data_IF_399310857832
#
_entry.id   IF_399310857832
#
_cell.length_a   1.000
_cell.length_b   1.000
_cell.length_c   1.000
_cell.angle_alpha   90.00
_cell.angle_beta   90.00
_cell.angle_gamma   90.00
#
_symmetry.space_group_name_H-M   'P 1'
#
loop_
_entity.id
_entity.type
_entity.pdbx_description
1 polymer ?
#
# COMPACT_ATOMS: atom_id res chain seq x y z
N UNK A 1 -50.03 -21.95 -29.56
CA UNK A 1 -49.14 -22.00 -28.52
C UNK A 1 -49.27 -22.89 -27.71
N UNK A 2 -48.51 -23.98 -26.81
CA UNK A 2 -48.28 -24.82 -25.34
C UNK A 2 -48.39 -23.99 -24.41
N UNK A 3 -49.59 -23.77 -23.58
CA UNK A 3 -49.05 -23.00 -22.19
C UNK A 3 -47.69 -23.32 -21.49
N UNK A 4 -47.63 -24.29 -21.61
CA UNK A 4 -46.12 -25.46 -21.15
C UNK A 4 -45.36 -24.90 -21.77
N UNK A 5 -44.84 -24.60 -22.64
CA UNK A 5 -43.50 -23.98 -24.06
C UNK A 5 -43.68 -22.62 -23.36
N UNK A 6 -44.66 -21.65 -22.80
CA UNK A 6 -44.67 -20.57 -22.74
C UNK A 6 -44.43 -20.47 -21.41
N UNK A 7 -44.42 -21.09 -20.55
CA UNK A 7 -44.01 -21.05 -18.97
C UNK A 7 -42.44 -21.52 -19.06
N UNK A 8 -42.30 -22.41 -19.93
CA UNK A 8 -41.00 -23.02 -19.76
C UNK A 8 -39.53 -22.02 -20.60
N UNK A 9 -40.53 -20.78 -20.95
CA UNK A 9 -39.88 -19.67 -21.86
C UNK A 9 -39.60 -18.43 -20.78
N UNK A 10 -40.57 -18.05 -19.98
CA UNK A 10 -40.55 -17.04 -19.01
C UNK A 10 -39.52 -17.42 -17.54
N UNK A 11 -40.06 -18.70 -17.66
CA UNK A 11 -38.60 -19.68 -16.60
C UNK A 11 -37.21 -18.64 -16.70
N UNK A 12 -37.24 -19.56 -17.74
CA UNK A 12 -36.22 -19.29 -18.86
C UNK A 12 -35.25 -17.91 -18.58
N UNK A 13 -36.12 -16.74 -18.95
CA UNK A 13 -35.94 -15.65 -19.27
C UNK A 13 -35.61 -15.04 -17.88
N UNK A 14 -36.48 -15.27 -16.74
CA UNK A 14 -35.84 -14.71 -15.20
C UNK A 14 -34.52 -15.79 -14.75
N UNK A 15 -34.56 -16.63 -15.45
CA UNK A 15 -33.20 -17.55 -15.25
C UNK A 15 -31.64 -16.82 -15.57
N UNK A 16 -32.11 -16.50 -16.74
CA UNK A 16 -31.16 -15.60 -17.76
C UNK A 16 -30.76 -14.20 -17.13
N UNK A 17 -32.02 -13.36 -16.66
CA UNK A 17 -31.69 -11.90 -15.57
C UNK A 17 -31.13 -12.35 -14.46
N UNK A 18 -31.18 -13.42 -13.67
CA UNK A 18 -30.68 -13.83 -12.35
C UNK A 18 -29.27 -14.32 -12.55
N UNK A 19 -29.00 -14.85 -13.82
CA UNK A 19 -27.67 -15.02 -14.01
C UNK A 19 -26.42 -13.68 -14.47
N UNK A 20 -27.09 -13.11 -15.03
CA UNK A 20 -26.89 -11.56 -15.57
C UNK A 20 -26.26 -11.16 -14.80
N UNK A 21 -27.46 -10.74 -13.42
CA UNK A 21 -26.89 -10.05 -11.87
C UNK A 21 -26.09 -10.56 -10.99
N UNK A 22 -25.95 -11.96 -11.14
CA UNK A 22 -25.08 -12.71 -10.55
C UNK A 22 -23.34 -12.51 -11.37
N UNK A 23 -23.38 -13.01 -12.29
CA UNK A 23 -22.06 -12.66 -13.10
C UNK A 23 -21.74 -11.08 -12.67
N UNK A 24 -22.48 -9.97 -12.64
CA UNK A 24 -22.13 -8.59 -12.71
C UNK A 24 -21.52 -8.63 -11.12
N UNK A 25 -22.21 -8.95 -10.22
CA UNK A 25 -22.39 -9.54 -8.43
C UNK A 25 -20.70 -9.56 -8.28
N UNK A 26 -20.48 -11.03 -9.33
CA UNK A 26 -18.91 -11.45 -8.92
C UNK A 26 -17.84 -11.00 -9.44
N UNK A 27 -18.39 -9.96 -10.69
CA UNK A 27 -17.02 -9.25 -11.00
C UNK A 27 -16.62 -8.03 -10.27
N UNK A 28 -18.04 -7.56 -9.37
CA UNK A 28 -17.95 -6.45 -8.33
C UNK A 28 -17.27 -6.86 -7.36
N UNK A 29 -17.48 -7.97 -6.74
CA UNK A 29 -16.84 -8.89 -5.54
C UNK A 29 -15.45 -9.25 -6.02
N UNK A 30 -14.93 -9.63 -6.95
CA UNK A 30 -13.38 -9.63 -7.46
C UNK A 30 -12.38 -8.74 -7.91
N UNK A 31 -13.36 -7.32 -8.30
CA UNK A 31 -12.65 -6.34 -8.18
C UNK A 31 -12.56 -5.69 -6.95
N UNK A 32 -13.48 -5.92 -5.88
CA UNK A 32 -13.12 -5.45 -4.57
C UNK A 32 -11.92 -6.08 -3.95
N UNK A 33 -11.67 -7.54 -4.33
CA UNK A 33 -10.76 -8.41 -4.00
C UNK A 33 -9.49 -7.81 -4.16
N UNK A 34 -9.23 -7.86 -5.54
CA UNK A 34 -7.99 -7.32 -6.38
C UNK A 34 -7.78 -5.91 -5.73
N UNK A 35 -8.37 -4.55 -5.86
CA UNK A 35 -7.89 -3.55 -5.06
C UNK A 35 -7.57 -3.72 -3.55
N UNK A 36 -7.81 -4.56 -2.83
CA UNK A 36 -7.92 -4.68 -0.73
C UNK A 36 -6.58 -5.35 -1.31
N UNK A 37 -6.04 -6.75 -1.97
CA UNK A 37 -5.16 -7.21 -1.85
C UNK A 37 -3.85 -6.19 -2.76
N UNK A 38 -3.86 -5.72 -3.99
CA UNK A 38 -2.94 -4.47 -3.85
C UNK A 38 -2.90 -3.16 -2.96
N UNK A 39 -3.49 -2.86 -2.11
CA UNK A 39 -3.39 -1.93 -0.84
C UNK A 39 -2.54 -2.86 -0.29
N UNK A 40 -2.71 -4.35 0.32
CA UNK A 40 -1.89 -4.99 1.58
C UNK A 40 -0.69 -4.84 0.80
N UNK A 41 -0.46 -5.49 -0.52
CA UNK A 41 0.80 -5.42 -0.85
C UNK A 41 2.13 -4.20 -0.91
N UNK A 42 1.38 -3.36 -0.75
CA UNK A 42 1.78 -2.16 -1.32
C UNK A 42 2.49 -1.67 0.39
N UNK A 43 1.66 -2.45 1.75
CA UNK A 43 2.05 -2.02 2.80
C UNK A 43 3.04 -3.10 3.69
N UNK A 44 3.27 -4.26 2.48
CA UNK A 44 4.34 -5.15 3.52
C UNK A 44 5.23 -4.89 2.51
N UNK A 45 5.59 -3.92 1.50
CA UNK A 45 6.84 -4.15 0.42
C UNK A 45 7.67 -2.71 1.34
N UNK A 46 6.92 -1.50 2.14
CA UNK A 46 7.42 -0.13 2.83
C UNK A 46 7.87 -0.95 4.30
N UNK A 47 7.34 -1.84 5.02
CA UNK A 47 7.63 -2.26 6.00
C UNK A 47 8.98 -2.63 6.20
N UNK A 48 9.53 -3.56 5.05
CA UNK A 48 10.63 -4.21 4.50
C UNK A 48 11.51 -3.34 4.28
N UNK A 49 11.14 -1.77 3.57
CA UNK A 49 12.12 -0.95 3.32
C UNK A 49 12.60 0.24 3.97
N UNK A 50 11.83 0.08 5.33
CA UNK A 50 11.81 0.89 6.74
C UNK A 50 12.70 -0.04 7.44
N UNK A 51 12.42 -1.22 7.45
CA UNK A 51 13.44 -2.20 8.12
C UNK A 51 14.56 -2.01 7.37
N UNK A 52 15.24 -2.00 6.60
CA UNK A 52 16.50 -1.83 6.19
C UNK A 52 17.19 -0.86 6.14
N UNK A 53 16.12 -0.02 5.75
CA UNK A 53 16.29 1.41 6.16
C UNK A 53 17.01 2.05 8.01
N UNK A 54 15.98 1.14 8.48
CA UNK A 54 16.73 1.66 10.42
C UNK A 54 17.66 1.00 10.21
N UNK A 55 18.40 -0.12 10.04
CA UNK A 55 19.89 -1.49 10.25
C UNK A 55 20.85 -0.37 9.53
N UNK A 56 20.44 0.54 8.41
CA UNK A 56 22.10 0.84 7.97
C UNK A 56 22.08 2.61 8.39
N UNK A 57 20.54 3.29 8.67
CA UNK A 57 20.75 4.78 9.29
C UNK A 57 20.87 4.79 11.40
N UNK A 58 21.99 5.50 11.41
CA UNK A 58 21.63 5.12 13.35
C UNK A 58 20.96 6.29 13.24
N UNK A 59 20.37 6.43 14.69
CA UNK A 59 19.71 7.81 15.14
C UNK A 59 20.83 8.70 14.90
N UNK A 60 20.07 10.10 15.11
CA UNK A 60 20.67 11.03 15.04
C UNK A 60 21.13 11.80 15.89
N UNK A 61 22.23 11.96 16.60
CA UNK A 61 22.66 12.25 18.04
C UNK A 61 23.28 14.11 17.56
N UNK A 62 22.47 14.98 18.21
CA UNK A 62 23.32 16.19 17.94
C UNK A 62 24.81 16.22 19.21
N UNK A 63 25.61 17.05 18.26
CA UNK A 63 26.95 16.90 18.62
C UNK A 63 27.67 18.16 18.33
N UNK A 64 27.31 19.24 18.68
CA UNK A 64 27.77 20.53 17.36
C UNK A 64 29.32 20.90 17.57
N UNK A 65 29.91 20.52 19.02
CA UNK A 65 31.32 20.51 19.10
C UNK A 65 31.99 19.43 17.85
N UNK A 66 31.55 18.36 17.71
CA UNK A 66 32.35 16.99 16.83
C UNK A 66 31.75 17.62 15.03
N UNK A 67 30.95 18.97 15.01
CA UNK A 67 30.12 19.34 13.76
C UNK A 67 29.04 18.07 13.08
N UNK A 68 28.60 17.61 14.45
CA UNK A 68 27.38 16.78 14.19
C UNK A 68 26.12 16.85 13.94
N UNK A 69 25.93 18.00 13.19
CA UNK A 69 24.74 18.45 12.83
C UNK A 69 23.18 17.97 12.07
N UNK A 70 22.69 17.95 12.05
CA UNK A 70 21.46 17.17 10.92
C UNK A 70 21.77 17.53 9.70
N UNK A 71 22.16 18.52 9.16
CA UNK A 71 22.65 18.67 7.51
C UNK A 71 23.22 18.15 6.86
N UNK A 72 24.44 17.83 8.36
CA UNK A 72 25.79 16.66 8.10
C UNK A 72 24.90 15.05 8.36
N UNK A 73 24.54 14.94 8.89
CA UNK A 73 23.87 13.67 9.55
C UNK A 73 22.81 13.18 8.53
N UNK A 74 22.20 14.21 7.73
CA UNK A 74 21.23 14.03 6.51
C UNK A 74 21.89 13.99 5.47
N UNK A 75 22.82 14.90 4.83
CA UNK A 75 23.88 14.57 3.89
C UNK A 75 24.13 13.13 3.19
N UNK A 76 24.83 12.71 4.67
CA UNK A 76 25.53 11.17 4.72
C UNK A 76 24.56 9.98 4.42
N UNK A 77 23.40 10.24 4.80
CA UNK A 77 21.81 9.07 4.64
C UNK A 77 21.10 9.40 3.54
N UNK A 78 21.00 10.91 3.13
CA UNK A 78 20.10 11.19 1.94
C UNK A 78 20.21 10.34 0.72
N UNK A 79 21.31 9.52 -0.10
CA UNK A 79 21.16 8.92 -0.59
C UNK A 79 20.52 7.64 -0.88
N UNK A 80 20.84 7.26 0.92
CA UNK A 80 21.18 6.14 1.16
C UNK A 80 19.22 6.00 1.02
N UNK A 81 18.50 7.26 1.82
CA UNK A 81 17.17 7.36 1.96
C UNK A 81 16.55 7.11 0.49
N UNK A 82 16.94 8.02 -0.32
CA UNK A 82 16.78 8.29 -1.83
C UNK A 82 16.64 6.85 -2.44
N UNK A 83 17.56 5.97 -2.11
CA UNK A 83 17.41 4.94 -3.08
C UNK A 83 17.00 3.57 -2.53
N UNK A 84 17.25 3.19 -1.30
CA UNK A 84 16.46 2.15 -0.58
C UNK A 84 15.44 2.72 -0.15
N UNK A 85 14.75 4.03 -0.12
CA UNK A 85 13.12 4.29 0.11
C UNK A 85 12.78 5.07 -1.48
N UNK A 86 12.85 4.54 -2.30
CA UNK A 86 12.47 4.92 -3.77
C UNK A 86 10.84 4.80 -3.78
N UNK A 87 10.88 3.66 -3.53
CA UNK A 87 9.14 2.99 -3.29
C UNK A 87 8.87 3.41 -2.25
N UNK A 88 9.00 4.26 -0.90
CA UNK A 88 8.04 4.98 -0.08
C UNK A 88 7.86 6.12 -0.60
N UNK A 89 6.74 7.06 -0.22
CA UNK A 89 6.17 7.97 -0.68
C UNK A 89 7.17 8.99 0.29
N UNK A 90 6.72 10.61 -0.05
CA UNK A 90 7.36 11.62 0.74
C UNK A 90 7.30 11.63 2.01
N UNK A 91 5.96 11.29 2.07
CA UNK A 91 5.42 11.42 3.57
C UNK A 91 5.58 10.17 4.49
N UNK A 92 6.06 9.08 3.90
CA UNK A 92 6.56 7.65 4.81
C UNK A 92 8.13 8.24 4.84
N UNK A 93 8.90 8.73 3.82
CA UNK A 93 10.70 9.04 4.18
C UNK A 93 10.46 10.11 4.94
N UNK A 94 9.74 11.36 5.54
CA UNK A 94 9.81 12.18 6.32
C UNK A 94 9.89 11.35 7.83
N UNK A 95 8.63 11.00 7.90
CA UNK A 95 8.55 10.01 9.07
C UNK A 95 9.32 9.46 9.62
N UNK A 96 9.93 8.64 8.65
CA UNK A 96 11.38 7.71 8.73
C UNK A 96 12.31 8.64 9.37
N UNK A 97 12.64 9.73 8.96
CA UNK A 97 13.34 10.53 9.71
C UNK A 97 13.28 11.14 10.63
N UNK A 98 11.93 11.52 11.03
CA UNK A 98 11.25 12.37 12.46
C UNK A 98 11.77 10.62 12.98
N UNK A 99 11.51 9.41 12.92
CA UNK A 99 12.21 8.43 13.41
C UNK A 99 13.38 8.30 14.05
N UNK A 100 14.45 8.73 13.01
CA UNK A 100 15.98 8.90 14.24
C UNK A 100 16.28 9.94 14.33
N UNK A 101 15.41 10.84 14.30
CA UNK A 101 15.74 12.05 15.36
C UNK A 101 15.39 11.48 17.08
N UNK A 102 16.81 12.04 17.62
CA UNK A 102 16.32 11.32 19.19
C UNK A 102 15.56 12.45 20.01
N UNK A 103 14.03 12.19 20.38
CA UNK A 103 13.66 13.01 21.34
C UNK A 103 14.72 13.21 22.73
N UNK A 104 15.10 14.20 22.61
CA UNK A 104 15.49 14.86 23.97
C UNK A 104 14.33 15.55 24.31
N UNK A 105 13.50 14.89 25.42
CA UNK A 105 12.41 15.27 26.29
C UNK A 105 13.00 16.30 27.32
#
# INVERSE_FOLDING_TARGET
>A
MDTNAMKLFLAQQKEAQQQQFNYFKEQQEQLLQTMLAALTTQKTDATGIINSLNNRIPTFTYAPEDGEIFDKWFGRHEDTIKLDGADLDDAAKARFILTKLDKRE
#
